data_IF_512984322779
#
_entry.id   IF_512984322779
#
_cell.length_a   1.000
_cell.length_b   1.000
_cell.length_c   1.000
_cell.angle_alpha   90.00
_cell.angle_beta   90.00
_cell.angle_gamma   90.00
#
_symmetry.space_group_name_H-M   'P 1'
#
loop_
_entity.id
_entity.type
_entity.pdbx_description
1 polymer ?
#
# COMPACT_ATOMS: atom_id res chain seq x y z
N UNK A 1 18.27 -14.43 7.61
CA UNK A 1 17.20 -14.74 6.84
C UNK A 1 16.84 -12.95 7.08
N UNK A 2 16.35 -12.78 5.15
CA UNK A 2 16.42 -11.38 5.20
C UNK A 2 14.92 -10.46 5.72
N UNK A 3 15.07 -9.28 6.33
CA UNK A 3 13.82 -8.69 6.49
C UNK A 3 12.15 -9.36 5.51
N UNK A 4 12.44 -8.68 4.30
CA UNK A 4 11.71 -9.46 3.65
C UNK A 4 11.19 -10.83 4.09
N UNK A 5 12.25 -11.59 3.79
CA UNK A 5 11.66 -13.30 4.30
C UNK A 5 10.98 -13.11 5.56
N UNK A 6 11.57 -12.26 6.66
CA UNK A 6 11.20 -12.39 7.96
C UNK A 6 9.68 -11.82 7.99
N UNK A 7 9.60 -11.01 7.28
CA UNK A 7 7.42 -10.43 7.13
C UNK A 7 6.93 -11.28 6.42
N UNK A 8 7.31 -11.86 5.41
CA UNK A 8 6.65 -13.01 4.65
C UNK A 8 6.10 -14.03 5.51
N UNK A 9 7.32 -14.55 6.68
CA UNK A 9 6.99 -15.46 7.78
C UNK A 9 6.06 -15.16 8.64
N UNK A 10 6.08 -13.81 8.94
CA UNK A 10 5.14 -13.26 9.95
C UNK A 10 3.57 -13.36 9.57
N UNK A 11 3.41 -12.76 8.36
CA UNK A 11 2.03 -12.75 7.61
C UNK A 11 1.71 -14.22 7.36
N UNK A 12 2.57 -15.23 6.61
CA UNK A 12 2.01 -16.52 7.09
C UNK A 12 1.76 -17.07 8.32
N UNK A 13 2.14 -16.55 9.31
CA UNK A 13 2.08 -17.28 10.79
C UNK A 13 0.36 -16.29 11.16
N UNK A 14 0.16 -15.89 10.60
CA UNK A 14 -1.24 -15.10 10.99
C UNK A 14 -2.31 -15.80 10.15
N UNK A 15 -2.20 -16.51 9.43
CA UNK A 15 -3.05 -17.15 8.78
C UNK A 15 -3.57 -16.64 6.97
N UNK A 16 -2.29 -15.66 6.67
CA UNK A 16 -2.53 -14.89 5.38
C UNK A 16 -2.00 -16.18 4.47
N UNK A 17 -2.64 -16.23 3.15
CA UNK A 17 -1.85 -17.21 1.99
C UNK A 17 -1.64 -15.88 1.07
N UNK A 18 -0.09 -15.74 0.98
CA UNK A 18 0.39 -14.49 -0.13
C UNK A 18 0.66 -15.46 -1.22
N UNK A 19 -0.54 -14.99 -2.62
CA UNK A 19 -0.33 -15.35 -3.95
C UNK A 19 0.39 -14.88 -4.76
N UNK A 20 1.11 -13.86 -4.65
CA UNK A 20 2.51 -13.47 -5.16
C UNK A 20 3.18 -12.40 -4.54
N UNK A 21 4.42 -12.11 -4.90
CA UNK A 21 5.09 -11.55 -3.95
C UNK A 21 6.38 -10.99 -4.86
N UNK A 22 6.86 -9.56 -4.93
CA UNK A 22 8.36 -8.83 -5.29
C UNK A 22 9.27 -8.49 -4.56
N UNK A 23 10.22 -8.87 -4.36
CA UNK A 23 11.27 -8.22 -3.17
C UNK A 23 12.02 -7.64 -4.29
N UNK A 24 12.05 -7.35 -5.42
CA UNK A 24 12.84 -6.66 -6.25
C UNK A 24 12.51 -5.06 -6.80
N UNK A 25 12.24 -4.76 -5.90
CA UNK A 25 11.60 -3.11 -6.14
C UNK A 25 12.37 -2.51 -5.94
N UNK A 26 12.64 -1.57 -6.76
CA UNK A 26 13.93 -0.59 -6.10
C UNK A 26 13.79 0.41 -4.44
N UNK A 27 12.61 0.31 -4.28
CA UNK A 27 12.27 0.64 -3.11
C UNK A 27 11.61 -0.13 -1.71
N UNK A 28 12.01 -1.71 -2.42
CA UNK A 28 11.62 -2.33 -1.44
C UNK A 28 11.08 -3.58 -1.52
N UNK A 29 9.85 -3.91 -1.23
CA UNK A 29 9.22 -5.23 -2.08
C UNK A 29 7.25 -4.96 -1.56
N UNK A 30 7.06 -6.20 -2.09
CA UNK A 30 5.55 -6.27 -1.60
C UNK A 30 5.37 -7.51 -1.46
N UNK A 31 3.86 -7.99 -0.74
CA UNK A 31 3.35 -9.62 -0.47
C UNK A 31 1.88 -9.32 -0.61
N UNK A 32 1.68 -10.03 -2.04
CA UNK A 32 -0.12 -9.83 -2.63
C UNK A 32 -0.74 -11.46 -1.07
N UNK A 33 -1.95 -10.59 -1.21
CA UNK A 33 -2.65 -11.73 -0.36
C UNK A 33 -3.83 -12.19 -0.82
N UNK A 34 -3.73 -13.18 -0.47
CA UNK A 34 -5.46 -13.70 -1.31
C UNK A 34 -6.44 -13.08 -0.81
N UNK A 35 -7.18 -12.70 -2.07
CA UNK A 35 -8.43 -11.77 -2.43
C UNK A 35 -9.66 -12.57 -1.08
N UNK A 36 -9.89 -13.57 -1.19
CA UNK A 36 -10.28 -14.53 -0.71
C UNK A 36 -10.65 -13.88 1.18
N UNK A 37 -9.67 -13.91 1.85
CA UNK A 37 -9.20 -13.32 2.96
C UNK A 37 -9.15 -11.80 3.12
N UNK A 38 -9.76 -10.91 2.40
CA UNK A 38 -9.96 -9.55 2.36
C UNK A 38 -10.41 -9.28 3.54
N UNK A 39 -11.60 -10.03 3.46
CA UNK A 39 -12.12 -9.28 5.38
C UNK A 39 -11.61 -9.46 6.35
N UNK A 40 -10.63 -11.00 6.45
CA UNK A 40 -9.79 -10.88 7.79
C UNK A 40 -8.41 -10.07 7.72
N UNK A 41 -8.10 -10.02 6.51
CA UNK A 41 -7.39 -8.91 6.07
C UNK A 41 -7.84 -7.42 6.75
N UNK A 42 -9.44 -6.79 6.32
CA UNK A 42 -9.51 -5.74 7.30
C UNK A 42 -9.70 -6.05 8.29
N UNK A 43 -9.99 -6.80 8.92
CA UNK A 43 -10.20 -6.93 10.23
C UNK A 43 -8.78 -7.00 11.29
N UNK A 44 -7.94 -7.58 10.86
CA UNK A 44 -6.46 -7.17 11.00
C UNK A 44 -6.07 -5.83 10.60
N UNK A 45 -5.65 -5.37 9.98
CA UNK A 45 -5.17 -4.25 9.39
C UNK A 45 -5.72 -3.03 9.91
N UNK A 46 -7.34 -3.07 9.53
CA UNK A 46 -7.94 -2.21 9.72
C UNK A 46 -9.47 -1.91 10.05
N UNK A 47 -9.01 -2.05 11.61
CA UNK A 47 -10.33 -2.17 12.44
C UNK A 47 -11.36 -1.01 12.14
N UNK A 48 -12.50 -1.68 12.32
CA UNK A 48 -13.77 -0.63 11.90
C UNK A 48 -14.25 -0.52 10.48
N UNK A 49 -13.41 -1.07 9.31
CA UNK A 49 -13.85 -1.46 8.18
C UNK A 49 -14.72 -2.11 7.21
N UNK A 50 -15.66 -1.88 7.14
CA UNK A 50 -16.65 -2.93 6.70
C UNK A 50 -16.55 -3.01 5.09
N UNK A 51 -15.55 -4.18 4.51
CA UNK A 51 -15.14 -4.50 3.49
C UNK A 51 -16.39 -4.60 2.00
N UNK A 52 -17.56 -4.79 2.85
CA UNK A 52 -18.79 -4.92 1.44
C UNK A 52 -19.36 -4.27 1.29
N UNK A 53 -18.87 -2.80 1.96
CA UNK A 53 -19.37 -1.05 1.44
C UNK A 53 -18.17 -0.88 0.61
N UNK A 54 -16.99 -0.93 0.56
CA UNK A 54 -15.99 -0.72 0.45
C UNK A 54 -15.45 -1.51 -1.26
N UNK A 55 -16.19 -2.85 -1.70
CA UNK A 55 -16.19 -3.76 -2.63
C UNK A 55 -16.88 -2.80 -3.69
N UNK A 56 -15.65 -2.58 -4.85
CA UNK A 56 -16.98 -2.59 -6.35
C UNK A 56 -16.09 -3.30 -7.11
N UNK A 57 -17.02 -4.02 -7.56
CA UNK A 57 -16.66 -5.27 -8.41
C UNK A 57 -15.63 -6.25 -7.78
N UNK A 58 -16.20 -6.84 -6.89
CA UNK A 58 -16.09 -7.71 -5.48
C UNK A 58 -14.18 -8.14 -5.20
N UNK A 59 -13.66 -6.97 -5.77
CA UNK A 59 -11.99 -6.99 -5.13
C UNK A 59 -11.65 -5.34 -4.01
N UNK A 60 -10.81 -6.02 -3.32
CA UNK A 60 -9.55 -4.86 -2.42
C UNK A 60 -8.34 -5.41 -2.68
N UNK A 61 -7.97 -6.00 -3.23
CA UNK A 61 -6.45 -6.42 -3.91
C UNK A 61 -5.53 -5.93 -2.04
N UNK A 62 -5.67 -6.88 -1.18
CA UNK A 62 -4.84 -6.57 -0.35
C UNK A 62 -3.32 -6.88 -0.20
N UNK A 63 -3.03 -5.94 0.02
CA UNK A 63 -0.91 -6.29 -0.42
C UNK A 63 -0.53 -5.46 1.31
N UNK A 64 0.94 -6.49 1.41
CA UNK A 64 2.04 -5.85 2.39
C UNK A 64 2.73 -4.93 1.86
N UNK A 65 3.29 -4.03 2.30
CA UNK A 65 4.05 -2.91 1.48
C UNK A 65 5.47 -2.90 2.19
N UNK A 66 6.42 -3.19 1.38
CA UNK A 66 7.88 -3.14 2.51
C UNK A 66 8.54 -2.60 2.26
N UNK A 67 8.62 -1.32 2.75
CA UNK A 67 9.36 0.07 2.72
C UNK A 67 10.51 0.17 3.34
N UNK A 68 12.40 -0.14 2.39
CA UNK A 68 13.57 -0.01 2.64
C UNK A 68 13.79 1.21 3.18
N UNK A 69 14.85 1.42 4.29
CA UNK A 69 15.26 2.71 4.76
C UNK A 69 15.92 3.68 3.55
N UNK A 70 15.36 4.77 3.89
CA UNK A 70 15.95 5.64 2.88
C UNK A 70 15.42 5.56 1.39
N UNK A 71 14.59 4.95 1.37
CA UNK A 71 13.91 4.80 -0.06
C UNK A 71 12.57 5.39 -0.51
N UNK A 72 12.37 5.64 -1.22
CA UNK A 72 10.81 6.31 -1.77
C UNK A 72 9.77 5.42 -3.07
N UNK A 73 9.44 5.72 -3.17
CA UNK A 73 8.36 5.29 -4.09
C UNK A 73 8.09 6.52 -4.85
N UNK A 74 7.32 6.53 -6.29
CA UNK A 74 7.15 7.76 -6.93
C UNK A 74 6.32 8.47 -6.49
N UNK A 75 6.58 10.02 -6.80
CA UNK A 75 5.22 11.12 -6.80
C UNK A 75 4.10 10.74 -7.62
N UNK A 76 2.83 10.12 -7.82
CA UNK A 76 2.48 9.07 -8.06
C UNK A 76 0.60 9.41 -8.04
N UNK A 77 -0.59 9.05 -8.92
CA UNK A 77 -2.12 8.83 -8.71
C UNK A 77 -2.41 8.11 -9.53
N UNK A 78 -3.53 7.22 -9.66
CA UNK A 78 -4.36 6.60 -10.25
C UNK A 78 -5.68 6.85 -10.25
N UNK A 79 -5.96 6.19 -11.27
CA UNK A 79 -7.19 6.53 -12.24
C UNK A 79 -8.38 5.83 -11.93
N UNK A 80 -8.17 4.79 -11.58
CA UNK A 80 -9.07 4.13 -11.52
C UNK A 80 -9.21 3.07 -9.79
N UNK A 81 -8.59 3.82 -9.15
CA UNK A 81 -8.75 3.25 -7.70
C UNK A 81 -8.33 4.63 -5.97
N UNK A 82 -8.98 4.34 -5.42
CA UNK A 82 -8.67 5.19 -4.20
C UNK A 82 -7.97 3.94 -3.32
N UNK A 83 -7.04 4.38 -2.17
CA UNK A 83 -5.80 3.62 -1.30
C UNK A 83 -6.31 3.77 0.39
N UNK A 84 -6.17 2.57 0.94
CA UNK A 84 -5.88 2.53 2.19
C UNK A 84 -5.19 2.03 2.60
N UNK A 85 -4.41 2.75 3.55
CA UNK A 85 -2.96 2.24 4.16
C UNK A 85 -3.28 2.11 5.66
N UNK A 86 -2.43 1.60 6.12
CA UNK A 86 -2.59 1.29 7.94
C UNK A 86 -0.92 1.15 7.92
N UNK A 87 -0.24 1.75 8.71
CA UNK A 87 1.15 1.89 8.90
C UNK A 87 1.24 0.57 10.10
N UNK A 88 1.90 -0.44 10.08
CA UNK A 88 1.34 -1.40 11.45
C UNK A 88 3.20 -2.06 11.88
N UNK A 89 3.98 -1.36 11.28
CA UNK A 89 5.58 -1.23 11.86
C UNK A 89 6.73 -0.40 11.56
N UNK A 90 7.12 0.25 12.54
CA UNK A 90 7.81 1.14 11.92
C UNK A 90 7.21 2.65 11.53
N UNK A 91 7.74 3.29 10.84
CA UNK A 91 7.42 4.64 10.82
C UNK A 91 8.03 4.93 9.22
N UNK A 92 6.74 6.14 8.81
CA UNK A 92 6.95 6.43 7.30
C UNK A 92 6.85 7.28 7.02
N UNK A 93 7.21 8.40 6.04
CA UNK A 93 6.95 9.61 5.80
C UNK A 93 5.47 9.78 4.40
N UNK A 94 5.02 10.39 4.15
CA UNK A 94 3.82 10.31 3.50
C UNK A 94 3.80 11.87 2.92
N UNK A 95 3.69 12.15 1.94
CA UNK A 95 3.72 13.61 1.10
C UNK A 95 1.70 12.78 0.03
N UNK A 96 1.40 13.89 -0.09
CA UNK A 96 -0.07 13.92 -0.44
C UNK A 96 -0.53 15.12 -0.89
N UNK A 97 -0.96 15.23 -2.18
CA UNK A 97 -1.31 16.95 -3.08
C UNK A 97 -2.33 16.22 -4.31
N UNK A 98 -3.30 17.27 -4.16
CA UNK A 98 -4.41 17.42 -5.15
C UNK A 98 -3.64 17.75 -6.29
N UNK A 99 -2.82 17.75 -6.43
CA UNK A 99 -1.79 18.36 -7.87
C UNK A 99 -0.64 17.87 -7.93
N UNK A 100 -0.05 18.00 -9.31
CA UNK A 100 1.28 17.42 -9.35
C UNK A 100 2.47 18.13 -8.53
N UNK A 101 2.28 19.39 -7.42
CA UNK A 101 2.93 19.99 -7.01
C UNK A 101 3.00 19.00 -5.73
N UNK A 102 4.40 18.57 -5.41
CA UNK A 102 4.17 18.10 -3.46
C UNK A 102 4.51 19.26 -2.37
N UNK A 103 3.18 18.38 -2.07
CA UNK A 103 3.28 19.49 -0.04
C UNK A 103 4.31 18.87 0.86
N UNK A 104 4.22 19.44 1.68
CA UNK A 104 5.50 18.96 2.88
C UNK A 104 4.86 17.58 3.42
N UNK A 105 6.03 16.69 3.50
CA UNK A 105 6.35 15.61 4.14
C UNK A 105 5.61 15.66 5.42
N UNK A 106 5.18 15.04 6.07
CA UNK A 106 4.25 14.33 7.30
C UNK A 106 5.05 12.74 7.62
N UNK A 107 5.02 12.73 8.95
CA UNK A 107 5.27 11.62 9.43
C UNK A 107 4.43 10.50 9.90
N UNK A 108 4.02 9.37 10.23
CA UNK A 108 3.06 8.43 10.26
C UNK A 108 3.99 7.24 11.12
N UNK A 109 3.30 7.15 12.13
CA UNK A 109 3.57 5.94 13.27
C UNK A 109 2.80 4.86 13.34
N UNK A 110 3.31 3.44 13.93
CA UNK A 110 2.12 2.49 13.84
C UNK A 110 0.68 2.81 14.43
N UNK A 111 -0.15 2.04 13.63
CA UNK A 111 -1.73 2.59 14.08
C UNK A 111 -2.06 3.78 13.06
N UNK A 112 -1.23 3.95 12.16
CA UNK A 112 -2.45 5.53 11.17
C UNK A 112 -2.46 4.54 10.24
N UNK A 113 -4.02 5.58 10.41
CA UNK A 113 -4.38 4.97 8.91
C UNK A 113 -4.65 6.28 8.25
N UNK A 114 -4.42 5.91 6.67
CA UNK A 114 -4.53 6.92 5.53
C UNK A 114 -5.60 7.05 4.60
N UNK A 115 -6.28 7.51 4.11
CA UNK A 115 -7.06 7.11 2.81
C UNK A 115 -6.98 8.33 2.02
N UNK A 116 -6.22 7.53 0.93
CA UNK A 116 -5.97 8.06 -0.02
C UNK A 116 -6.87 8.29 -1.24
N UNK A 117 -7.37 9.30 -1.98
CA UNK A 117 -8.63 9.86 -2.83
C UNK A 117 -8.11 9.53 -4.26
N UNK A 118 -9.12 8.69 -5.11
CA UNK A 118 -8.69 8.55 -6.33
C UNK A 118 -8.18 10.04 -7.01
N UNK A 119 -7.33 9.78 -7.77
CA UNK A 119 -6.39 10.64 -8.19
C UNK A 119 -5.74 11.67 -7.67
N UNK A 120 -5.60 11.77 -6.21
CA UNK A 120 -4.88 12.40 -5.32
C UNK A 120 -3.30 11.97 -5.35
N UNK A 121 -2.52 12.95 -5.34
CA UNK A 121 -1.01 12.57 -5.69
C UNK A 121 -0.30 11.88 -3.98
N UNK A 122 0.29 11.50 -4.11
CA UNK A 122 0.94 10.67 -3.04
C UNK A 122 2.26 9.80 -2.99
N UNK A 123 3.10 10.02 -2.04
CA UNK A 123 4.55 9.19 -2.02
C UNK A 123 4.89 8.56 -1.00
N UNK A 124 4.70 7.36 -0.65
CA UNK A 124 5.70 6.26 0.97
C UNK A 124 6.65 6.97 0.61
N UNK A 125 7.61 7.03 1.85
CA UNK A 125 8.93 7.43 2.19
C UNK A 125 9.50 6.35 2.93
N UNK A 126 10.42 5.60 2.96
CA UNK A 126 11.06 5.05 4.28
C UNK A 126 12.13 6.25 4.81
N UNK A 127 11.96 5.66 6.22
CA UNK A 127 12.74 7.00 7.05
C UNK A 127 13.93 6.06 7.29
N UNK A 128 13.95 6.20 9.23
CA UNK A 128 15.73 5.44 8.95
C UNK A 128 15.56 3.55 9.39
N UNK A 129 14.44 3.35 9.73
CA UNK A 129 14.30 1.69 9.35
C UNK A 129 12.92 1.21 8.46
N UNK A 130 13.25 -0.56 8.18
CA UNK A 130 11.96 -0.37 7.36
C UNK A 130 10.57 0.03 8.16
N UNK A 131 9.62 -0.06 7.04
CA UNK A 131 8.36 0.01 7.40
C UNK A 131 7.16 -1.23 6.75
N UNK A 132 6.70 -1.29 7.25
CA UNK A 132 5.30 -2.13 6.40
C UNK A 132 4.14 -1.37 7.11
N UNK A 133 3.81 -1.44 5.62
CA UNK A 133 1.99 -0.59 5.35
C UNK A 133 1.23 -2.02 4.99
N UNK A 134 0.28 -1.97 5.37
CA UNK A 134 -0.92 -2.17 4.73
C UNK A 134 -2.05 -1.71 4.09
N UNK A 135 -2.04 -2.60 3.05
CA UNK A 135 -2.62 -1.44 1.70
C UNK A 135 -4.04 -2.58 0.95
N UNK A 136 -5.23 -1.79 0.89
CA UNK A 136 -6.37 -2.00 0.07
C UNK A 136 -6.55 -0.78 -0.82
N UNK A 137 -6.70 -1.20 -1.92
CA UNK A 137 -7.39 -0.90 -2.86
C UNK A 137 -8.76 -1.08 -2.55
N UNK A 138 -9.63 0.43 -3.38
CA UNK A 138 -10.79 0.61 -3.35
C UNK A 138 -11.23 1.14 -4.69
N UNK A 139 -11.27 -0.19 -5.61
CA UNK A 139 -11.74 0.10 -7.24
C UNK A 139 -13.11 1.22 -7.27
N UNK A 140 -12.88 1.92 -8.53
CA UNK A 140 -13.67 3.01 -8.66
C UNK A 140 -14.61 2.41 -9.94
N UNK A 141 -14.43 1.89 -10.74
CA UNK A 141 -15.06 0.97 -11.72
C UNK A 141 -15.01 -0.79 -11.69
N UNK A 142 -16.12 -1.25 -11.84
CA UNK A 142 -16.32 -2.73 -11.32
C UNK A 142 -16.00 -2.91 -12.75
N UNK A 143 -16.15 -2.55 -13.97
CA UNK A 143 -16.24 -3.31 -15.00
C UNK A 143 -14.22 -2.96 -15.74
N UNK A 144 -13.81 -2.46 -14.97
CA UNK A 144 -12.55 -1.84 -15.31
C UNK A 144 -11.48 -2.20 -13.89
N UNK A 145 -11.46 -2.99 -13.46
CA UNK A 145 -10.82 -2.41 -11.81
C UNK A 145 -9.09 -2.16 -11.90
N UNK A 146 -8.96 -1.58 -10.92
CA UNK A 146 -7.39 -0.97 -11.01
C UNK A 146 -6.52 -2.23 -10.81
N UNK A 147 -5.17 -1.55 -11.59
CA UNK A 147 -3.96 -2.95 -12.09
C UNK A 147 -3.23 -1.93 -11.61
N UNK A 148 -1.81 -2.64 -11.97
CA UNK A 148 -0.60 -2.13 -11.37
C UNK A 148 0.11 -1.51 -12.24
N UNK A 149 -0.87 -1.28 -13.46
CA UNK A 149 -0.52 -0.68 -14.40
C UNK A 149 -1.15 0.62 -14.48
N UNK A 150 -2.31 0.45 -13.55
CA UNK A 150 -2.84 2.15 -13.51
C UNK A 150 -1.78 2.98 -12.50
N UNK A 151 -0.83 3.83 -13.20
CA UNK A 151 0.06 4.76 -12.25
C UNK A 151 0.32 5.66 -13.45
N UNK A 152 0.38 6.64 -12.58
CA UNK A 152 0.86 7.58 -13.18
C UNK A 152 1.87 8.49 -12.60
N UNK A 153 3.11 7.85 -12.79
CA UNK A 153 4.08 8.09 -12.23
C UNK A 153 4.70 9.74 -12.76
N UNK A 154 4.81 10.69 -11.68
CA UNK A 154 4.75 12.34 -11.86
C UNK A 154 6.39 12.49 -11.47
N UNK A 155 7.14 11.59 -11.17
CA UNK A 155 8.43 11.93 -10.67
C UNK A 155 8.92 10.46 -10.23
N UNK A 156 9.73 9.97 -10.72
CA UNK A 156 10.46 9.15 -9.87
C UNK A 156 12.01 9.05 -9.65
N UNK A 157 12.74 8.66 -8.43
CA UNK A 157 14.30 8.36 -8.41
C UNK A 157 14.94 7.43 -9.08
N UNK A 158 13.96 6.66 -8.93
CA UNK A 158 14.90 5.26 -9.90
C UNK A 158 14.71 5.45 -11.45
N UNK A 159 14.01 6.52 -12.20
CA UNK A 159 13.76 7.10 -13.91
C UNK A 159 12.73 5.99 -14.51
N UNK A 160 11.71 5.40 -13.86
CA UNK A 160 10.96 4.36 -14.35
C UNK A 160 9.54 5.23 -15.09
#
# INVERSE_FOLDING_TARGET
MSFYNNTEVQIKSKGFKVVSKDFERPWGGFLVIDESQAQNFSNQFFKGLDVQTLKIGGKLSPKILIVKPKARLSWQYHHRRAEIWRVFKGECGIIRSDTDKENEMKIYNEGDQIKLKQGERHRLIGLEDYCLVAEIWQHTDKNNPSNEEDIVRVQDDFGR
#
